data_IF_748696252298
#
_entry.id   IF_748696252298
#
_cell.length_a   1.000
_cell.length_b   1.000
_cell.length_c   1.000
_cell.angle_alpha   90.00
_cell.angle_beta   90.00
_cell.angle_gamma   90.00
#
_symmetry.space_group_name_H-M   'P 1'
#
loop_
_entity.id
_entity.type
_entity.pdbx_description
1 polymer ?
#
# COMPACT_ATOMS: atom_id res chain seq x y z
N UNK A 1 2.98 -15.48 -57.83
CA UNK A 1 2.30 -14.84 -57.63
C UNK A 1 2.53 -14.95 -55.75
N UNK A 2 3.32 -13.89 -55.24
CA UNK A 2 4.24 -14.20 -54.37
C UNK A 2 4.94 -12.82 -53.37
N UNK A 3 4.12 -11.85 -52.61
CA UNK A 3 4.02 -10.77 -51.96
C UNK A 3 3.77 -11.24 -49.87
N UNK A 4 3.62 -12.52 -49.63
CA UNK A 4 2.79 -12.50 -48.46
C UNK A 4 4.20 -12.94 -47.71
N UNK A 5 5.16 -13.35 -47.84
CA UNK A 5 6.38 -13.64 -47.17
C UNK A 5 7.52 -12.45 -46.29
N UNK A 6 7.31 -10.85 -46.64
CA UNK A 6 8.09 -9.74 -46.15
C UNK A 6 7.16 -9.26 -45.06
N UNK A 7 5.72 -9.21 -44.93
CA UNK A 7 4.72 -8.98 -44.12
C UNK A 7 4.59 -9.55 -42.75
N UNK A 8 5.32 -11.15 -42.57
CA UNK A 8 5.09 -12.13 -41.79
C UNK A 8 6.53 -11.91 -40.84
N UNK A 9 7.32 -11.48 -41.86
CA UNK A 9 8.77 -11.03 -40.53
C UNK A 9 8.90 -9.87 -39.99
N UNK A 10 7.74 -8.96 -40.16
CA UNK A 10 7.60 -7.57 -39.33
C UNK A 10 6.78 -7.79 -37.97
N UNK A 11 5.36 -8.87 -38.56
CA UNK A 11 4.68 -9.13 -37.61
C UNK A 11 5.25 -10.09 -36.70
N UNK A 12 6.53 -11.46 -36.90
CA UNK A 12 6.84 -12.16 -36.12
C UNK A 12 7.88 -11.13 -35.08
N UNK A 13 8.61 -10.13 -36.00
CA UNK A 13 9.57 -9.33 -34.75
C UNK A 13 8.91 -8.52 -33.96
N UNK A 14 7.20 -7.80 -34.25
CA UNK A 14 7.23 -6.92 -33.42
C UNK A 14 6.33 -7.60 -32.19
N UNK A 15 5.67 -9.55 -32.30
CA UNK A 15 5.43 -10.11 -31.81
C UNK A 15 6.21 -10.94 -30.53
N UNK A 16 7.42 -10.83 -31.11
CA UNK A 16 8.88 -11.31 -30.76
C UNK A 16 9.01 -10.05 -29.22
N UNK A 17 8.89 -8.88 -29.62
CA UNK A 17 9.38 -7.84 -28.67
C UNK A 17 8.25 -7.58 -27.79
N UNK A 18 7.11 -7.31 -28.53
CA UNK A 18 5.90 -7.30 -27.56
C UNK A 18 6.05 -8.50 -26.62
N UNK A 19 6.17 -9.44 -26.66
CA UNK A 19 6.58 -10.52 -26.12
C UNK A 19 7.75 -10.19 -24.52
N UNK A 20 9.01 -9.69 -25.60
CA UNK A 20 10.21 -9.60 -24.51
C UNK A 20 9.52 -8.11 -23.50
N UNK A 21 8.97 -7.18 -24.06
CA UNK A 21 8.62 -6.12 -23.14
C UNK A 21 7.41 -6.39 -22.24
N UNK A 22 6.83 -7.55 -22.28
CA UNK A 22 6.04 -8.03 -21.24
C UNK A 22 6.31 -8.98 -20.15
N UNK A 23 7.00 -9.82 -20.59
CA UNK A 23 7.93 -10.33 -20.25
C UNK A 23 9.12 -9.13 -18.80
N UNK A 24 9.49 -8.20 -19.43
CA UNK A 24 9.85 -7.04 -18.78
C UNK A 24 8.79 -6.86 -17.48
N UNK A 25 7.89 -6.26 -17.89
CA UNK A 25 6.60 -5.78 -17.05
C UNK A 25 6.08 -6.78 -16.30
N UNK A 26 6.39 -8.00 -16.67
CA UNK A 26 6.06 -9.18 -15.65
C UNK A 26 7.25 -9.13 -14.20
N UNK A 27 8.61 -8.77 -14.59
CA UNK A 27 9.42 -8.67 -13.82
C UNK A 27 9.27 -7.80 -12.53
N UNK A 28 8.52 -6.88 -12.50
CA UNK A 28 8.01 -5.71 -12.07
C UNK A 28 6.90 -6.84 -10.92
N UNK A 29 7.25 -7.69 -10.12
CA UNK A 29 6.40 -7.66 -8.96
C UNK A 29 6.14 -6.62 -7.87
N UNK A 30 5.40 -5.32 -8.49
CA UNK A 30 5.20 -4.27 -7.64
C UNK A 30 4.51 -4.99 -5.79
N UNK A 31 5.01 -5.12 -5.02
CA UNK A 31 4.94 -5.79 -3.65
C UNK A 31 4.13 -4.79 -3.42
N UNK A 32 3.00 -5.67 -3.22
CA UNK A 32 2.07 -4.51 -3.08
C UNK A 32 1.97 -4.38 -1.74
N UNK A 33 1.77 -3.36 -0.92
CA UNK A 33 1.56 -2.93 0.02
C UNK A 33 0.90 -3.12 1.13
N UNK A 34 0.06 -4.19 1.47
CA UNK A 34 -0.68 -4.55 2.50
C UNK A 34 -1.58 -3.41 3.11
N UNK A 35 -3.11 -3.26 2.59
CA UNK A 35 -3.92 -2.12 3.26
C UNK A 35 -3.54 -2.59 4.34
N UNK A 36 -3.67 -3.24 5.36
CA UNK A 36 -2.92 -2.89 7.08
C UNK A 36 -1.52 -2.58 7.19
N UNK A 37 -1.25 -1.82 6.39
CA UNK A 37 -0.05 -1.28 6.93
C UNK A 37 -0.19 0.34 6.82
N UNK A 38 -1.61 0.65 5.95
CA UNK A 38 -1.74 1.64 5.94
C UNK A 38 -2.32 2.80 6.82
N UNK A 39 -2.32 3.98 6.90
CA UNK A 39 -3.02 4.65 8.04
C UNK A 39 -4.28 4.98 7.39
N UNK A 40 -5.56 4.51 7.84
CA UNK A 40 -7.09 5.04 7.21
C UNK A 40 -7.17 6.61 6.78
N UNK A 41 -6.52 7.76 7.99
CA UNK A 41 -6.51 8.89 7.29
C UNK A 41 -5.66 9.32 6.62
N UNK A 42 -4.20 8.87 6.98
CA UNK A 42 -3.25 9.71 6.08
C UNK A 42 -2.82 8.77 4.64
N UNK A 43 -3.27 7.80 4.62
CA UNK A 43 -3.25 6.88 3.25
C UNK A 43 -1.98 6.51 3.23
N UNK A 44 -1.03 6.77 4.27
CA UNK A 44 0.58 6.53 4.09
C UNK A 44 0.68 4.92 4.92
N UNK A 45 2.12 4.55 4.69
CA UNK A 45 2.40 3.63 5.58
C UNK A 45 2.86 4.21 6.97
N UNK A 46 2.43 3.29 7.85
CA UNK A 46 2.24 3.77 9.69
C UNK A 46 3.77 3.38 9.73
N UNK A 47 4.37 4.71 10.55
CA UNK A 47 5.67 4.54 11.12
C UNK A 47 5.44 4.43 12.49
N UNK A 48 4.30 5.19 13.03
CA UNK A 48 4.44 4.64 14.16
C UNK A 48 2.61 4.44 14.79
N UNK A 49 2.53 3.42 14.41
CA UNK A 49 0.94 2.55 14.29
C UNK A 49 0.54 2.70 15.78
N UNK A 50 -0.55 3.61 16.28
CA UNK A 50 -1.50 3.27 17.40
C UNK A 50 -2.73 3.11 17.39
N UNK A 51 -3.17 2.21 18.03
CA UNK A 51 -4.35 1.48 17.94
C UNK A 51 -5.39 2.33 18.73
N UNK A 52 -7.06 2.76 18.34
CA UNK A 52 -7.59 3.49 19.22
C UNK A 52 -9.13 2.09 19.69
N UNK A 53 -9.94 2.36 21.51
CA UNK A 53 -10.53 1.09 22.14
C UNK A 53 -10.73 0.27 21.13
N UNK A 54 -11.42 1.00 20.22
CA UNK A 54 -12.01 0.02 19.21
C UNK A 54 -11.33 -1.24 18.21
N UNK A 55 -10.20 -1.30 18.12
CA UNK A 55 -9.31 -1.96 17.73
C UNK A 55 -8.69 -1.48 16.28
N UNK A 56 -9.11 -0.15 15.79
CA UNK A 56 -8.49 0.01 14.53
C UNK A 56 -6.95 0.94 14.78
N UNK A 57 -5.53 0.38 13.77
CA UNK A 57 -4.86 1.35 14.08
C UNK A 57 -4.74 2.53 13.45
N UNK A 58 -3.69 3.29 13.17
CA UNK A 58 -4.13 4.79 12.37
C UNK A 58 -2.18 4.93 12.83
N UNK A 59 -1.79 5.80 11.86
CA UNK A 59 -0.49 6.86 12.19
C UNK A 59 -0.36 7.83 13.42
N UNK A 60 0.23 7.86 14.38
CA UNK A 60 -0.03 8.73 15.52
C UNK A 60 -0.49 10.02 14.79
N UNK A 61 0.42 10.66 14.54
CA UNK A 61 0.87 12.39 14.07
C UNK A 61 -0.84 12.29 13.31
N UNK A 62 -1.69 11.64 12.90
CA UNK A 62 -2.98 11.74 11.89
C UNK A 62 -4.20 11.47 12.97
N UNK A 63 -3.94 10.47 13.77
CA UNK A 63 -4.90 10.55 14.79
C UNK A 63 -5.11 11.15 15.68
N UNK A 64 -3.87 11.62 16.21
CA UNK A 64 -3.75 13.24 17.18
C UNK A 64 -4.17 14.10 16.40
N UNK A 65 -3.94 14.50 15.48
CA UNK A 65 -4.44 15.84 15.02
C UNK A 65 -6.13 15.74 14.72
N UNK A 66 -6.65 14.43 14.38
CA UNK A 66 -8.02 14.27 14.16
C UNK A 66 -8.66 14.60 15.71
N UNK A 67 -8.38 13.73 16.77
CA UNK A 67 -8.81 14.00 18.14
C UNK A 67 -8.61 15.39 18.55
N UNK A 68 -7.80 16.14 18.25
CA UNK A 68 -7.47 17.56 18.97
C UNK A 68 -8.58 18.84 17.84
N UNK A 69 -9.03 18.32 16.76
CA UNK A 69 -10.40 18.83 15.90
C UNK A 69 -11.59 18.63 16.37
N UNK A 70 -11.99 17.24 16.77
CA UNK A 70 -12.77 16.35 16.77
C UNK A 70 -13.44 15.66 18.20
N UNK A 71 -12.67 15.67 18.88
CA UNK A 71 -12.30 14.73 20.33
C UNK A 71 -13.27 13.73 19.82
N UNK A 72 -13.30 12.65 18.68
CA UNK A 72 -14.10 11.61 18.10
C UNK A 72 -13.16 10.85 17.48
N UNK A 73 -13.62 9.26 17.80
CA UNK A 73 -13.17 8.52 17.06
C UNK A 73 -13.79 8.34 15.04
N UNK A 74 -12.68 8.16 14.26
CA UNK A 74 -12.62 8.62 13.33
C UNK A 74 -14.09 8.13 12.37
N UNK A 75 -14.02 6.59 13.01
CA UNK A 75 -14.78 5.35 12.49
C UNK A 75 -15.62 5.46 12.81
N UNK A 76 -16.46 4.92 14.49
CA UNK A 76 -16.95 4.76 15.31
C UNK A 76 -18.26 6.38 15.42
N UNK A 77 -17.27 7.60 15.41
CA UNK A 77 -17.70 8.95 16.09
C UNK A 77 -18.45 8.44 17.40
N UNK A 78 -17.64 7.88 18.31
CA UNK A 78 -17.95 8.07 19.35
C UNK A 78 -16.31 8.85 20.17
N UNK A 79 -16.80 8.94 21.93
CA UNK A 79 -15.86 10.22 22.43
C UNK A 79 -14.14 9.19 22.03
N UNK A 80 -13.10 9.98 21.90
CA UNK A 80 -12.35 9.32 21.88
C UNK A 80 -10.97 10.46 22.37
N UNK A 81 -9.82 10.02 23.58
CA UNK A 81 -9.04 11.02 23.69
C UNK A 81 -7.57 10.28 23.86
N UNK A 82 -6.84 10.69 23.51
CA UNK A 82 -5.29 11.10 23.24
C UNK A 82 -4.67 9.77 24.25
N UNK A 83 -4.86 9.78 25.25
CA UNK A 83 -4.74 8.87 26.15
C UNK A 83 -5.37 7.32 26.34
N UNK A 84 -6.38 7.00 25.49
CA UNK A 84 -6.78 5.92 25.12
C UNK A 84 -6.07 5.32 24.09
N UNK A 85 -4.97 5.85 23.36
CA UNK A 85 -4.68 5.73 22.38
C UNK A 85 -3.68 4.63 22.81
N UNK A 86 -2.97 3.19 22.13
CA UNK A 86 -2.31 2.51 22.32
C UNK A 86 -1.15 1.92 21.52
N UNK A 87 -0.23 2.00 21.51
CA UNK A 87 1.11 1.82 20.70
C UNK A 87 0.82 0.18 20.00
N UNK A 88 1.08 0.20 18.42
CA UNK A 88 0.66 -1.35 18.13
C UNK A 88 2.22 -1.57 17.91
N UNK A 89 3.17 -2.26 18.73
CA UNK A 89 4.41 -2.40 18.45
C UNK A 89 4.59 -3.45 17.34
N UNK A 90 3.75 -4.62 17.77
CA UNK A 90 3.48 -5.49 17.11
C UNK A 90 3.25 -5.68 15.10
N UNK A 91 2.56 -4.73 15.07
CA UNK A 91 1.91 -3.79 13.76
C UNK A 91 2.95 -3.23 13.21
N UNK A 92 3.81 -2.30 14.09
CA UNK A 92 4.99 -1.81 13.93
C UNK A 92 6.20 -2.57 13.23
N UNK A 93 6.63 -3.63 14.11
CA UNK A 93 7.36 -4.74 13.30
C UNK A 93 7.08 -5.80 12.17
N UNK A 94 6.27 -5.32 11.84
CA UNK A 94 5.06 -6.14 10.69
C UNK A 94 5.68 -5.21 9.95
N UNK A 95 5.33 -4.46 9.73
CA UNK A 95 5.66 -3.11 8.90
C UNK A 95 7.17 -3.06 8.64
N UNK A 96 8.01 -2.67 9.57
CA UNK A 96 9.41 -2.76 9.26
C UNK A 96 10.12 -4.12 8.88
N UNK A 97 9.55 -5.45 9.20
CA UNK A 97 10.49 -6.32 8.61
C UNK A 97 9.96 -6.81 7.15
N UNK A 98 8.44 -6.02 6.61
CA UNK A 98 8.19 -5.87 5.20
C UNK A 98 9.22 -4.92 4.36
N UNK A 99 9.13 -3.67 5.10
CA UNK A 99 10.16 -2.70 4.55
C UNK A 99 11.68 -3.05 4.00
N UNK A 100 12.01 -3.29 5.29
CA UNK A 100 12.96 -4.42 5.24
C UNK A 100 13.95 -5.44 4.22
N UNK A 101 12.20 -6.60 4.00
CA UNK A 101 12.56 -7.69 2.81
C UNK A 101 12.32 -7.26 1.85
N UNK A 102 12.11 -5.66 1.34
CA UNK A 102 11.77 -5.45 -0.07
C UNK A 102 12.89 -4.46 -0.52
#
# INVERSE_FOLDING_TARGET
MDDDSLVHSNHDTVLAHMMELLEMHQSTELTQVPESFLCPIGMDIMADPVTTPNGVSYERKWIEAHIARSQLDPLTREALRVNQLRPNVSLRHAIEDFLNKS
#
